data_IF_444840308160
#
_entry.id   IF_444840308160
#
_cell.length_a   1.000
_cell.length_b   1.000
_cell.length_c   1.000
_cell.angle_alpha   90.00
_cell.angle_beta   90.00
_cell.angle_gamma   90.00
#
_symmetry.space_group_name_H-M   'P 1'
#
loop_
_entity.id
_entity.type
_entity.pdbx_description
1 polymer ?
#
# COMPACT_ATOMS: atom_id res chain seq x y z
N UNK A 1 -24.06 19.69 1.54
CA UNK A 1 -23.44 18.40 0.87
C UNK A 1 -24.51 16.72 1.12
N UNK A 2 -25.39 16.43 -0.05
CA UNK A 2 -26.26 15.64 0.48
C UNK A 2 -25.21 14.46 0.76
N UNK A 3 -25.39 14.06 2.26
CA UNK A 3 -25.01 12.36 2.09
C UNK A 3 -25.45 11.35 1.37
N UNK A 4 -24.96 11.08 1.09
CA UNK A 4 -25.38 9.24 0.28
C UNK A 4 -25.13 8.05 1.39
N UNK A 5 -26.91 7.94 1.24
CA UNK A 5 -26.60 6.86 2.15
C UNK A 5 -25.77 5.30 1.84
N UNK A 6 -25.27 4.60 2.74
CA UNK A 6 -24.23 3.44 2.37
C UNK A 6 -24.85 2.36 2.80
N UNK A 7 -25.16 1.40 2.21
CA UNK A 7 -25.65 0.14 2.64
C UNK A 7 -24.49 -1.07 2.37
N UNK A 8 -24.28 -1.42 3.64
CA UNK A 8 -23.47 -2.97 3.36
C UNK A 8 -24.46 -4.04 3.51
N UNK A 9 -24.41 -5.05 2.56
CA UNK A 9 -25.11 -5.91 2.00
C UNK A 9 -23.94 -7.33 3.15
N UNK A 10 -24.09 -7.87 4.29
CA UNK A 10 -23.21 -8.70 5.31
C UNK A 10 -23.99 -10.10 4.98
N UNK A 11 -23.24 -10.95 4.10
CA UNK A 11 -23.29 -12.15 4.09
C UNK A 11 -23.83 -13.26 5.21
N UNK A 12 -24.61 -12.98 5.78
CA UNK A 12 -24.45 -14.10 7.13
C UNK A 12 -25.95 -14.84 6.45
N UNK A 13 -26.08 -15.86 7.40
CA UNK A 13 -27.50 -16.64 7.20
C UNK A 13 -28.78 -15.41 7.30
N UNK A 14 -28.81 -14.65 7.10
CA UNK A 14 -30.42 -14.01 7.30
C UNK A 14 -30.18 -12.86 6.08
N UNK A 15 -28.76 -12.77 5.30
CA UNK A 15 -28.65 -11.44 4.17
C UNK A 15 -29.26 -10.24 4.75
N UNK A 16 -28.39 -9.48 6.29
CA UNK A 16 -28.27 -8.85 6.61
C UNK A 16 -28.01 -7.56 5.42
N UNK A 17 -28.88 -6.62 5.59
CA UNK A 17 -28.43 -5.39 4.88
C UNK A 17 -28.95 -4.23 5.66
N UNK A 18 -27.10 -3.68 6.52
CA UNK A 18 -27.23 -2.13 7.75
C UNK A 18 -26.63 -1.32 6.52
N UNK A 19 -27.19 -0.14 6.91
CA UNK A 19 -27.08 1.45 6.94
C UNK A 19 -25.55 1.50 7.58
N UNK A 20 -24.37 1.55 6.59
CA UNK A 20 -22.95 2.14 7.08
C UNK A 20 -23.03 3.49 6.69
N UNK A 21 -22.25 3.84 8.12
CA UNK A 21 -21.71 5.15 8.31
C UNK A 21 -20.33 5.41 8.09
N UNK A 22 -20.83 6.53 7.30
CA UNK A 22 -19.08 7.02 7.15
C UNK A 22 -18.29 7.47 8.44
N UNK A 23 -17.24 6.50 8.82
CA UNK A 23 -16.41 7.62 9.77
C UNK A 23 -15.37 8.56 9.00
N UNK A 24 -14.70 8.16 8.33
CA UNK A 24 -13.38 8.18 8.07
C UNK A 24 -12.94 8.22 6.59
N UNK A 25 -12.88 8.98 5.80
CA UNK A 25 -12.28 8.82 4.21
C UNK A 25 -11.04 9.32 3.88
N UNK A 26 -9.90 9.07 3.53
CA UNK A 26 -8.35 9.48 3.65
C UNK A 26 -7.78 9.03 2.18
N UNK A 27 -8.04 10.46 1.16
CA UNK A 27 -8.04 10.81 -0.30
C UNK A 27 -6.61 10.42 -0.46
N UNK A 28 -5.88 10.50 0.10
CA UNK A 28 -4.03 10.22 0.20
C UNK A 28 -3.84 8.88 -0.06
N UNK A 29 -4.48 7.60 1.26
CA UNK A 29 -4.64 6.51 0.91
C UNK A 29 -5.17 5.55 0.11
N UNK A 30 -6.20 6.42 -0.06
CA UNK A 30 -7.54 5.97 -0.79
C UNK A 30 -8.39 4.94 0.00
N UNK A 31 -8.33 4.86 1.58
CA UNK A 31 -9.56 3.96 1.89
C UNK A 31 -10.30 5.02 2.67
N UNK A 32 -11.53 4.05 2.85
CA UNK A 32 -12.74 4.54 3.95
C UNK A 32 -12.99 4.06 4.76
N UNK A 33 -13.24 4.33 6.03
CA UNK A 33 -13.88 3.25 7.18
C UNK A 33 -15.41 4.08 7.90
N UNK A 34 -15.98 2.71 7.31
CA UNK A 34 -17.38 2.71 7.71
C UNK A 34 -17.74 1.84 9.00
N UNK A 35 -18.77 2.17 10.10
CA UNK A 35 -19.09 2.20 10.71
C UNK A 35 -20.57 1.68 10.96
N UNK A 36 -20.78 0.25 11.22
CA UNK A 36 -22.08 -0.84 11.03
C UNK A 36 -22.24 -1.51 12.32
N UNK A 37 -23.57 -1.27 12.50
CA UNK A 37 -24.45 -1.39 14.02
C UNK A 37 -24.99 -3.06 13.17
N UNK A 38 -24.25 -4.21 14.30
CA UNK A 38 -24.19 -5.49 13.67
C UNK A 38 -24.75 -6.09 15.10
N UNK A 39 -25.59 -7.16 15.04
CA UNK A 39 -25.95 -8.08 16.18
C UNK A 39 -24.72 -8.96 16.58
N UNK A 40 -24.59 -9.75 15.75
CA UNK A 40 -23.21 -10.59 15.40
C UNK A 40 -21.69 -9.95 15.31
N UNK A 41 -20.68 -10.17 15.97
CA UNK A 41 -19.43 -10.03 15.51
C UNK A 41 -19.07 -10.96 14.47
N UNK A 42 -18.17 -10.58 13.63
CA UNK A 42 -17.82 -11.27 12.10
C UNK A 42 -16.58 -11.93 12.45
N UNK A 43 -16.35 -12.89 11.97
CA UNK A 43 -14.62 -13.37 12.02
C UNK A 43 -13.99 -12.31 11.48
N UNK A 44 -12.66 -11.92 12.69
CA UNK A 44 -11.73 -11.05 11.87
C UNK A 44 -10.71 -11.81 10.87
N UNK A 45 -10.54 -11.65 9.89
CA UNK A 45 -9.38 -12.11 9.02
C UNK A 45 -8.35 -12.14 9.93
N UNK A 46 -7.27 -12.99 9.71
CA UNK A 46 -5.96 -13.55 10.62
C UNK A 46 -5.37 -12.43 9.32
N UNK A 47 -4.26 -11.38 9.90
CA UNK A 47 -3.18 -10.88 8.64
C UNK A 47 -2.19 -11.25 8.81
N UNK A 48 -1.54 -10.75 6.85
CA UNK A 48 0.24 -11.33 7.11
C UNK A 48 0.39 -9.67 6.82
N UNK A 49 1.62 -9.88 7.47
CA UNK A 49 2.72 -8.74 7.43
C UNK A 49 3.88 -8.13 6.55
N UNK A 50 3.95 -9.75 6.16
CA UNK A 50 4.87 -10.27 5.10
C UNK A 50 4.50 -10.63 3.60
N UNK A 51 5.04 -10.09 2.66
CA UNK A 51 4.80 -9.59 1.37
C UNK A 51 5.67 -9.70 0.56
N UNK A 52 5.75 -10.86 -0.41
CA UNK A 52 7.05 -10.70 -1.01
C UNK A 52 6.37 -10.87 -2.13
N UNK A 53 7.48 -10.60 -3.70
CA UNK A 53 7.29 -10.07 -4.92
C UNK A 53 7.32 -11.77 -5.52
N UNK A 54 6.14 -11.72 -6.47
CA UNK A 54 6.44 -13.25 -6.77
C UNK A 54 5.03 -14.20 -6.18
N UNK A 55 4.95 -13.84 -4.60
CA UNK A 55 3.64 -14.47 -4.02
C UNK A 55 2.50 -14.58 -4.44
N UNK A 56 1.98 -15.68 -4.62
CA UNK A 56 0.59 -15.86 -5.20
C UNK A 56 -0.80 -15.38 -4.21
N UNK A 57 -2.03 -14.87 -4.86
CA UNK A 57 -2.64 -14.05 -4.33
C UNK A 57 -4.22 -14.48 -4.88
N UNK A 58 -5.14 -13.63 -4.32
CA UNK A 58 -6.41 -13.93 -4.77
C UNK A 58 -7.00 -12.32 -4.14
N UNK A 59 -7.80 -12.04 -5.15
CA UNK A 59 -8.19 -10.99 -4.88
C UNK A 59 -10.00 -11.13 -4.98
N UNK A 60 -10.98 -11.08 -3.95
CA UNK A 60 -12.24 -11.10 -3.56
C UNK A 60 -13.00 -9.59 -3.90
N UNK A 61 -14.20 -10.09 -4.46
CA UNK A 61 -14.64 -8.49 -4.73
C UNK A 61 -16.27 -9.81 -5.03
N UNK A 62 -17.18 -8.31 -5.36
CA UNK A 62 -18.69 -8.40 -5.97
C UNK A 62 -19.07 -7.95 -6.73
N UNK A 63 -19.80 -8.74 -8.05
CA UNK A 63 -20.08 -7.97 -8.79
C UNK A 63 -21.41 -7.58 -9.01
N UNK A 64 -22.59 -6.47 -10.13
CA UNK A 64 -23.29 -6.11 -9.84
C UNK A 64 -24.62 -6.73 -9.51
N UNK A 65 -24.74 -7.76 -9.21
CA UNK A 65 -25.55 -9.03 -8.39
C UNK A 65 -24.98 -9.49 -7.50
N UNK A 66 -24.41 -9.22 -6.74
CA UNK A 66 -23.53 -9.23 -5.11
C UNK A 66 -22.90 -10.68 -4.65
N UNK A 67 -22.87 -11.34 -6.73
CA UNK A 67 -22.16 -12.92 -6.37
C UNK A 67 -20.50 -12.64 -6.35
N UNK A 68 -20.38 -13.33 -5.28
CA UNK A 68 -19.06 -13.69 -5.04
C UNK A 68 -18.39 -13.40 -6.55
N UNK A 69 -16.83 -12.69 -6.40
CA UNK A 69 -15.87 -12.53 -7.76
C UNK A 69 -14.29 -13.21 -6.84
N UNK A 70 -13.84 -13.96 -7.93
CA UNK A 70 -12.46 -14.04 -7.06
C UNK A 70 -11.74 -14.31 -8.41
N UNK A 71 -11.04 -13.63 -8.39
CA UNK A 71 -9.27 -13.92 -9.41
C UNK A 71 -7.73 -13.98 -8.37
N UNK A 72 -7.16 -14.86 -9.43
CA UNK A 72 -6.21 -15.29 -9.03
C UNK A 72 -4.73 -14.97 -9.51
N UNK A 73 -3.55 -14.58 -9.25
CA UNK A 73 -2.55 -13.72 -9.54
C UNK A 73 -1.55 -14.22 -8.65
N UNK A 74 -0.60 -12.71 -8.87
CA UNK A 74 0.77 -13.09 -7.84
C UNK A 74 1.06 -11.46 -7.56
N UNK A 75 1.67 -10.92 -6.66
CA UNK A 75 2.05 -9.70 -6.48
C UNK A 75 3.40 -9.34 -7.34
N UNK A 76 3.24 -8.11 -8.09
CA UNK A 76 3.95 -7.94 -9.24
C UNK A 76 5.29 -7.17 -8.58
N UNK A 77 6.55 -7.85 -9.52
CA UNK A 77 7.95 -7.31 -8.98
C UNK A 77 8.41 -5.93 -9.62
N UNK A 78 7.61 -5.19 -8.80
CA UNK A 78 7.42 -3.30 -9.63
C UNK A 78 6.99 -2.76 -8.77
N UNK A 79 7.35 -1.72 -8.81
CA UNK A 79 7.98 -0.11 -7.83
C UNK A 79 6.53 0.65 -8.69
N UNK A 80 6.37 1.71 -7.66
CA UNK A 80 5.77 3.14 -7.74
C UNK A 80 6.74 3.82 -9.09
N UNK A 81 5.88 4.91 -9.67
CA UNK A 81 6.94 5.38 -10.47
C UNK A 81 6.24 7.03 -10.28
N UNK A 82 7.17 8.03 -10.35
CA UNK A 82 7.16 9.19 -9.97
C UNK A 82 5.68 9.53 -9.87
N UNK A 83 4.52 8.88 -10.85
CA UNK A 83 3.17 9.62 -10.35
C UNK A 83 2.54 8.22 -9.60
N UNK A 84 3.03 7.68 -8.92
CA UNK A 84 2.56 6.78 -7.98
C UNK A 84 2.84 6.99 -6.90
N UNK A 85 1.86 6.95 -5.77
CA UNK A 85 1.90 6.58 -4.18
C UNK A 85 2.31 5.79 -3.66
N UNK A 86 3.82 5.41 -3.23
CA UNK A 86 4.64 4.90 -2.05
C UNK A 86 4.16 4.24 -1.51
N UNK A 87 2.79 3.61 -0.89
CA UNK A 87 2.61 3.13 -0.23
C UNK A 87 1.38 2.03 -0.62
N UNK A 88 1.75 1.60 -1.86
CA UNK A 88 0.96 0.28 -2.81
C UNK A 88 1.79 -0.47 -3.25
N UNK A 89 1.65 -2.01 -3.44
CA UNK A 89 2.10 -2.92 -4.49
C UNK A 89 1.13 -3.53 -5.25
N UNK A 90 1.66 -3.62 -6.45
CA UNK A 90 1.38 -4.45 -7.25
C UNK A 90 1.08 -5.32 -7.75
N UNK A 91 -0.51 -6.08 -8.40
CA UNK A 91 -0.65 -7.20 -8.53
C UNK A 91 -1.03 -7.75 -10.15
N UNK A 92 -0.82 -8.90 -10.76
CA UNK A 92 -0.87 -9.32 -11.88
C UNK A 92 -2.71 -9.51 -12.18
N UNK A 93 -3.36 -9.63 -11.07
CA UNK A 93 -4.63 -9.71 -10.98
C UNK A 93 -5.39 -9.25 -12.49
N UNK A 94 -6.57 -9.29 -12.59
CA UNK A 94 -7.39 -8.57 -14.00
C UNK A 94 -8.31 -7.73 -12.79
N UNK A 95 -8.31 -6.64 -12.44
CA UNK A 95 -9.14 -5.66 -11.81
C UNK A 95 -10.63 -5.27 -12.40
N UNK A 96 -11.77 -6.03 -12.61
CA UNK A 96 -12.49 -4.42 -12.50
C UNK A 96 -13.32 -3.39 -11.39
N UNK A 97 -14.46 -2.82 -11.64
CA UNK A 97 -14.50 -2.21 -10.53
C UNK A 97 -15.43 -2.45 -9.46
N UNK A 98 -15.55 -3.68 -9.35
CA UNK A 98 -16.40 -4.78 -8.52
C UNK A 98 -15.09 -5.02 -7.16
N UNK A 99 -14.21 -5.15 -7.61
CA UNK A 99 -13.22 -5.32 -6.67
C UNK A 99 -12.38 -3.72 -5.96
N UNK A 100 -12.91 -3.00 -6.27
CA UNK A 100 -12.59 -1.83 -5.15
C UNK A 100 -12.74 -2.28 -3.83
N UNK A 101 -11.74 -1.92 -3.32
CA UNK A 101 -11.75 -2.01 -1.71
C UNK A 101 -12.15 -3.66 -1.33
N UNK A 102 -12.10 -4.27 -2.28
CA UNK A 102 -12.13 -5.92 -2.11
C UNK A 102 -10.85 -6.59 -1.15
N UNK A 103 -10.91 -7.72 -0.64
CA UNK A 103 -9.58 -7.76 0.02
C UNK A 103 -8.37 -8.67 -0.93
N UNK A 104 -6.85 -8.49 -0.83
CA UNK A 104 -6.15 -9.16 -1.18
C UNK A 104 -5.91 -10.33 -0.40
N UNK A 105 -5.81 -11.58 -0.13
CA UNK A 105 -5.52 -12.87 0.76
C UNK A 105 -4.77 -13.69 -0.18
N UNK A 106 -3.61 -14.25 0.87
CA UNK A 106 -3.12 -15.24 0.43
C UNK A 106 -3.49 -16.83 0.54
N UNK A 107 -3.09 -17.82 -0.25
CA UNK A 107 -3.30 -19.26 -0.59
C UNK A 107 -3.99 -19.69 0.82
N UNK A 108 -3.59 -19.26 2.26
CA UNK A 108 -4.20 -19.52 3.32
C UNK A 108 -4.96 -19.10 3.93
N UNK A 109 -5.82 -17.89 3.24
CA UNK A 109 -7.08 -17.40 3.86
C UNK A 109 -6.29 -15.94 4.58
N UNK A 110 -4.81 -15.57 4.95
CA UNK A 110 -4.50 -14.46 5.58
C UNK A 110 -4.69 -13.12 4.35
N UNK A 111 -5.06 -12.15 5.09
CA UNK A 111 -5.24 -10.51 4.74
C UNK A 111 -4.14 -10.07 4.53
N UNK A 112 -3.81 -9.74 3.08
CA UNK A 112 -2.56 -9.08 2.58
C UNK A 112 -2.66 -7.94 2.26
N UNK A 113 -3.65 -6.82 2.07
CA UNK A 113 -4.21 -5.55 1.84
C UNK A 113 -5.80 -5.74 1.09
N UNK A 114 -5.43 -4.46 0.40
CA UNK A 114 -7.03 -3.82 -0.09
C UNK A 114 -6.99 -3.19 -1.37
N UNK A 115 -7.79 -3.86 -2.31
CA UNK A 115 -7.60 -3.47 -4.04
C UNK A 115 -8.08 -1.73 -3.60
N UNK A 116 -6.81 -1.20 -4.44
CA UNK A 116 -7.09 0.19 -4.30
C UNK A 116 -6.49 1.04 -6.16
N UNK A 117 -7.38 1.75 -6.74
CA UNK A 117 -7.57 2.33 -7.62
C UNK A 117 -6.59 3.98 -7.64
N UNK A 118 -6.07 4.59 -8.75
CA UNK A 118 -6.37 3.34 -10.54
C UNK A 118 -4.93 2.57 -10.57
N UNK A 119 -5.17 1.77 -11.52
CA UNK A 119 -4.27 0.55 -11.75
C UNK A 119 -4.57 -0.90 -11.04
N UNK A 120 -3.56 -1.50 -11.53
CA UNK A 120 -3.46 -3.00 -10.64
C UNK A 120 -2.26 -2.92 -9.76
N UNK A 121 -3.09 -2.26 -8.60
CA UNK A 121 -2.49 -2.19 -7.41
C UNK A 121 -3.31 -2.19 -6.25
N UNK A 122 -3.03 -2.41 -4.66
CA UNK A 122 -3.18 -2.81 -3.26
C UNK A 122 -2.32 -1.75 -2.81
N UNK A 123 -3.33 -1.81 -1.47
CA UNK A 123 -2.80 -1.28 -0.07
C UNK A 123 -2.29 -2.19 0.64
N UNK A 124 -1.08 -2.18 1.24
CA UNK A 124 -0.91 -3.36 2.05
C UNK A 124 -1.54 -3.38 3.51
N UNK A 125 -1.69 -4.68 4.17
CA UNK A 125 -2.36 -4.76 5.58
C UNK A 125 -1.40 -3.60 5.96
N UNK A 126 -0.38 -4.13 6.04
CA UNK A 126 0.87 -2.91 7.63
C UNK A 126 0.67 -2.06 6.99
N UNK A 127 0.27 -1.14 5.94
CA UNK A 127 -0.17 0.72 5.54
C UNK A 127 -1.52 0.81 6.24
N UNK A 128 -2.58 -0.13 6.08
CA UNK A 128 -3.62 -0.04 6.74
C UNK A 128 -3.97 0.26 8.14
N UNK A 129 -2.69 -0.76 8.57
CA UNK A 129 -3.08 -0.94 10.15
C UNK A 129 -2.36 0.45 11.11
N UNK A 130 -1.28 0.92 10.23
CA UNK A 130 -0.20 1.83 10.28
C UNK A 130 -1.40 3.26 10.69
N UNK A 131 -2.06 2.83 9.35
CA UNK A 131 -2.88 4.39 9.01
C UNK A 131 -4.59 4.44 10.84
N UNK A 132 -4.73 2.96 10.67
CA UNK A 132 -5.80 3.11 11.51
C UNK A 132 -5.28 3.33 12.77
N UNK A 133 -4.08 2.64 13.17
CA UNK A 133 -3.29 2.91 14.93
C UNK A 133 -2.70 4.87 14.95
N UNK A 134 -2.67 5.53 13.74
CA UNK A 134 -2.24 6.44 13.72
C UNK A 134 -3.51 7.89 13.52
N UNK A 135 -4.79 7.10 13.31
CA UNK A 135 -5.99 7.69 13.26
C UNK A 135 -6.82 7.94 14.68
N UNK A 136 -6.30 6.53 15.53
CA UNK A 136 -7.14 6.30 16.68
C UNK A 136 -6.10 6.98 17.73
N UNK A 137 -4.85 7.07 17.57
CA UNK A 137 -3.91 7.93 18.67
C UNK A 137 -3.50 9.40 18.47
N UNK A 138 -3.87 9.96 17.00
CA UNK A 138 -3.68 11.43 16.58
C UNK A 138 -4.88 12.24 16.06
N UNK A 139 -5.86 11.28 15.96
CA UNK A 139 -6.54 11.70 14.56
C UNK A 139 -6.52 12.47 13.31
N UNK A 140 -5.33 12.11 13.14
CA UNK A 140 -4.82 12.45 11.71
C UNK A 140 -3.49 11.01 11.41
N UNK A 141 -3.32 11.30 10.25
CA UNK A 141 -1.93 11.01 9.56
C UNK A 141 -1.12 11.43 9.31
N UNK A 142 0.25 11.26 10.03
CA UNK A 142 1.13 12.24 9.97
C UNK A 142 1.38 11.91 8.46
N UNK A 143 2.73 12.65 7.58
CA UNK A 143 3.64 11.90 6.36
C UNK A 143 4.72 12.92 6.46
N UNK A 144 5.78 12.07 6.75
CA UNK A 144 7.02 12.68 6.60
C UNK A 144 7.49 13.17 4.89
N UNK A 145 7.81 14.28 4.82
CA UNK A 145 8.08 14.58 3.35
C UNK A 145 9.66 14.79 2.89
N UNK A 146 10.57 13.89 2.66
CA UNK A 146 11.89 14.10 2.85
C UNK A 146 12.38 14.87 2.03
N UNK A 147 11.80 15.60 0.63
CA UNK A 147 12.71 17.00 -0.10
C UNK A 147 13.33 15.94 -1.08
N UNK A 148 13.27 14.43 -1.63
CA UNK A 148 13.89 13.63 -2.35
C UNK A 148 12.59 12.70 -3.31
N UNK A 149 13.20 12.53 -4.07
CA UNK A 149 12.55 11.22 -5.24
C UNK A 149 13.65 9.99 -5.61
N UNK A 150 13.20 8.62 -5.63
CA UNK A 150 14.22 7.49 -5.49
C UNK A 150 13.47 6.76 -6.82
N UNK A 151 14.68 6.50 -6.94
CA UNK A 151 14.28 4.94 -8.06
C UNK A 151 14.60 3.74 -7.36
N UNK A 152 14.04 2.76 -7.25
CA UNK A 152 14.80 1.59 -6.66
C UNK A 152 15.71 0.50 -7.46
N UNK A 153 17.14 0.77 -7.35
CA UNK A 153 17.64 -0.17 -8.47
C UNK A 153 17.64 -1.80 -8.59
N UNK A 154 16.57 -2.16 -8.02
CA UNK A 154 16.04 -3.65 -8.17
C UNK A 154 14.89 -3.72 -8.95
N UNK A 155 14.35 -2.42 -9.63
CA UNK A 155 13.07 -2.30 -10.78
C UNK A 155 14.12 -1.67 -12.07
N UNK A 156 15.81 -1.83 -12.20
CA UNK A 156 16.21 -0.97 -13.07
C UNK A 156 16.19 -2.33 -14.22
N UNK A 157 16.34 -2.04 -15.71
CA UNK A 157 16.81 -3.40 -16.43
C UNK A 157 18.30 -4.15 -16.00
N UNK A 158 18.43 -5.16 -16.39
CA UNK A 158 19.94 -5.88 -16.45
C UNK A 158 20.75 -4.90 -16.70
N UNK A 159 20.83 -4.08 -17.81
CA UNK A 159 22.47 -3.16 -17.94
C UNK A 159 22.45 -2.06 -17.39
N UNK A 160 21.78 -1.30 -16.51
CA UNK A 160 21.59 -0.41 -15.47
C UNK A 160 22.20 -0.98 -14.53
N UNK A 161 21.62 -2.27 -13.93
CA UNK A 161 22.20 -3.27 -12.36
C UNK A 161 23.20 -3.27 -12.75
N UNK A 162 23.63 -3.91 -13.87
CA UNK A 162 24.94 -4.44 -14.35
C UNK A 162 26.15 -3.29 -14.15
N UNK A 163 26.05 -1.82 -14.52
CA UNK A 163 26.51 -1.00 -14.43
C UNK A 163 27.08 -0.28 -13.07
N UNK A 164 26.03 -0.62 -12.23
CA UNK A 164 26.04 -0.01 -10.79
C UNK A 164 26.62 -0.62 -10.47
N UNK A 165 26.37 -1.87 -10.51
CA UNK A 165 27.46 -3.15 -9.45
C UNK A 165 28.59 -3.36 -9.95
N UNK A 166 29.15 -2.82 -11.03
CA UNK A 166 30.51 -3.16 -11.46
C UNK A 166 31.63 -1.57 -11.41
N UNK A 167 30.55 -0.84 -11.54
CA UNK A 167 31.33 0.75 -10.87
C UNK A 167 31.27 1.03 -9.11
N UNK A 168 29.92 0.79 -8.77
CA UNK A 168 29.85 1.13 -7.15
C UNK A 168 29.82 0.26 -6.38
N UNK A 169 30.07 -0.84 -6.63
CA UNK A 169 30.21 -1.76 -5.62
C UNK A 169 28.68 -2.17 -4.89
N UNK A 170 27.49 -1.78 -5.72
CA UNK A 170 26.40 -1.46 -4.81
C UNK A 170 24.97 -2.40 -5.53
N UNK A 171 24.40 -3.32 -4.49
CA UNK A 171 23.71 -4.25 -5.26
C UNK A 171 22.05 -3.77 -5.24
N UNK A 172 21.68 -3.14 -3.64
CA UNK A 172 20.56 -3.18 -3.86
C UNK A 172 20.43 -1.37 -3.16
N UNK A 173 19.52 -0.67 -3.11
CA UNK A 173 19.48 0.48 -2.91
C UNK A 173 18.63 1.22 -3.67
N UNK A 174 18.46 2.76 -3.27
CA UNK A 174 17.35 3.86 -4.12
C UNK A 174 18.48 4.75 -4.73
N UNK A 175 18.48 5.02 -5.72
CA UNK A 175 18.91 6.04 -6.58
C UNK A 175 18.17 7.32 -6.35
N UNK A 176 18.83 8.45 -5.60
CA UNK A 176 18.16 9.88 -5.33
C UNK A 176 17.75 10.35 -6.93
N UNK A 177 16.89 10.27 -7.31
CA UNK A 177 16.95 10.74 -8.85
C UNK A 177 16.13 12.18 -8.63
N UNK A 178 15.80 13.14 -7.55
CA UNK A 178 15.45 14.54 -7.54
C UNK A 178 15.88 15.09 -5.96
N UNK A 179 16.42 15.55 -6.09
CA UNK A 179 16.75 16.71 -4.65
C UNK A 179 15.60 17.96 -4.45
N UNK A 180 14.68 18.08 -3.50
CA UNK A 180 14.11 19.23 -3.80
C UNK A 180 14.61 20.31 -3.46
N UNK A 181 14.90 22.06 -3.52
CA UNK A 181 15.15 23.31 -3.70
C UNK A 181 14.76 23.62 -1.93
N UNK A 182 16.00 23.82 -1.45
CA UNK A 182 15.54 24.23 0.17
C UNK A 182 15.10 23.20 0.92
N UNK A 183 15.11 21.69 0.85
CA UNK A 183 15.10 20.68 1.12
C UNK A 183 15.89 20.51 2.65
N UNK A 184 15.57 20.04 3.64
CA UNK A 184 16.75 19.38 4.21
C UNK A 184 17.65 18.36 3.15
N UNK A 185 17.27 17.61 2.61
CA UNK A 185 18.15 16.41 2.15
C UNK A 185 19.35 17.80 1.30
N UNK A 186 18.99 18.92 0.79
CA UNK A 186 19.75 19.34 -0.31
C UNK A 186 20.72 20.19 0.73
N UNK A 187 20.34 20.52 2.29
CA UNK A 187 21.62 21.35 2.72
C UNK A 187 22.46 20.56 3.97
N UNK A 188 22.34 19.37 3.76
CA UNK A 188 22.98 18.28 4.22
C UNK A 188 23.70 17.91 3.24
N UNK A 189 23.82 18.44 2.04
CA UNK A 189 24.53 17.58 0.84
C UNK A 189 23.99 16.55 0.00
N UNK A 190 23.44 16.01 0.00
CA UNK A 190 22.70 14.64 -0.69
C UNK A 190 21.98 15.56 -2.19
N UNK A 191 22.42 15.03 -3.61
CA UNK A 191 22.24 15.21 -5.01
C UNK A 191 21.61 13.94 -5.42
N UNK A 192 21.36 14.23 -5.99
CA UNK A 192 20.68 13.33 -7.82
C UNK A 192 22.24 12.77 -7.86
N UNK A 193 21.37 11.00 -8.30
CA UNK A 193 22.54 10.17 -8.22
C UNK A 193 23.47 9.51 -7.32
N UNK A 194 23.23 9.76 -5.53
CA UNK A 194 23.75 9.63 -4.54
C UNK A 194 22.78 8.00 -4.33
N UNK A 195 22.99 7.40 -3.82
CA UNK A 195 22.72 5.77 -3.74
C UNK A 195 22.32 5.66 -1.83
N UNK A 196 21.10 5.75 -1.60
CA UNK A 196 20.21 5.58 -0.32
C UNK A 196 20.39 3.83 -0.15
N UNK A 197 21.39 3.17 0.50
CA UNK A 197 21.19 1.84 1.05
C UNK A 197 20.58 1.18 2.49
N UNK A 198 20.68 2.48 3.17
CA UNK A 198 19.56 2.15 4.59
C UNK A 198 18.97 3.22 5.10
N UNK A 199 18.07 3.33 5.49
CA UNK A 199 16.74 4.24 6.53
C UNK A 199 16.99 3.83 7.46
N UNK A 200 16.83 5.20 8.46
CA UNK A 200 17.20 4.53 10.21
C UNK A 200 17.49 3.28 10.24
N UNK A 201 18.97 3.11 9.69
CA UNK A 201 19.84 1.97 9.79
C UNK A 201 18.97 0.61 9.45
N UNK A 202 17.93 0.77 8.88
CA UNK A 202 17.16 -0.74 8.44
C UNK A 202 17.06 -0.17 7.00
N UNK A 203 18.37 -1.83 6.32
CA UNK A 203 18.58 -1.96 5.17
C UNK A 203 17.08 -1.65 4.08
N UNK A 204 17.66 -0.77 2.93
CA UNK A 204 16.06 -0.72 2.47
C UNK A 204 16.35 -0.51 0.64
N UNK A 205 15.71 -1.28 -0.13
CA UNK A 205 15.67 -1.64 -1.42
C UNK A 205 14.57 -1.31 -2.48
N UNK A 206 13.41 -0.56 -1.43
CA UNK A 206 12.43 -0.33 -2.61
C UNK A 206 11.90 1.10 -2.12
N UNK A 207 11.16 2.28 -2.75
CA UNK A 207 10.38 2.99 -1.62
C UNK A 207 9.22 2.45 -0.98
N UNK A 208 8.76 1.58 -1.06
CA UNK A 208 7.58 0.89 -0.04
C UNK A 208 8.18 1.05 0.97
N UNK A 209 9.52 0.15 0.93
CA UNK A 209 10.24 -0.04 2.36
C UNK A 209 10.35 0.77 3.15
N UNK A 210 11.15 2.22 2.44
CA UNK A 210 11.10 3.72 3.04
C UNK A 210 10.06 4.09 3.49
N UNK A 211 8.95 4.22 2.89
CA UNK A 211 7.44 4.38 3.31
C UNK A 211 6.93 4.06 4.06
N UNK A 212 7.30 2.49 4.70
CA UNK A 212 7.24 1.95 5.66
C UNK A 212 7.94 2.14 6.95
N UNK A 213 9.45 2.30 6.61
CA UNK A 213 10.17 2.38 8.28
C UNK A 213 9.82 4.67 8.25
N UNK A 214 9.14 4.73 7.50
CA UNK A 214 9.40 6.79 7.95
C UNK A 214 7.88 6.38 8.32
N UNK A 215 6.61 6.13 8.19
CA UNK A 215 5.48 5.70 8.91
C UNK A 215 5.51 5.14 10.51
N UNK A 216 6.62 3.86 10.32
CA UNK A 216 6.57 3.63 11.61
C UNK A 216 7.31 5.07 12.79
N UNK A 217 8.28 5.47 11.91
CA UNK A 217 8.99 7.01 13.04
C UNK A 217 7.76 7.95 13.47
N UNK A 218 6.32 7.99 12.56
CA UNK A 218 5.49 9.06 13.06
C UNK A 218 4.56 8.09 14.28
N UNK A 219 5.66 7.40 14.79
CA UNK A 219 4.96 6.73 16.31
C UNK A 219 6.19 6.77 17.72
N UNK A 220 6.98 7.27 17.28
CA UNK A 220 8.16 7.96 18.07
C UNK A 220 7.96 9.01 18.93
#
# INVERSE_FOLDING_TARGET
MFGSLVHAHLLDKNDIIATAQLIHYHKHYNFALFKIKMDVVPQIPSLSNEIKYGQKIFVLGRDENQYLMVDDGSVLHKGPTSFNRHHTMFTSCTLNECCLGGPVIEVNGQFLGMISRPGMKFIPSVIILRCLHMLKKFNCIPRLHTGMKFSAIRFLDPVHREKIIRKCNVHVGLIVTEVFEGSIAEKVGIRNGDIVESWNNELVSTTFEVFVVQISLCFL
#
